data_IF_005027728181
#
_entry.id   IF_005027728181
#
_cell.length_a   1.000
_cell.length_b   1.000
_cell.length_c   1.000
_cell.angle_alpha   90.00
_cell.angle_beta   90.00
_cell.angle_gamma   90.00
#
_symmetry.space_group_name_H-M   'P 1'
#
loop_
_entity.id
_entity.type
_entity.pdbx_description
1 polymer ?
#
# COMPACT_ATOMS: atom_id res chain seq x y z
N UNK A 1 -4.29 20.27 -21.86
CA UNK A 1 -4.34 21.55 -20.51
C UNK A 1 -3.86 20.43 -19.39
N UNK A 2 -2.43 21.02 -19.22
CA UNK A 2 -1.43 21.14 -17.63
C UNK A 2 -2.33 20.89 -16.89
N UNK A 3 -2.06 19.67 -15.75
CA UNK A 3 -2.44 19.48 -14.66
C UNK A 3 -2.47 20.69 -13.69
N UNK A 4 -3.36 21.35 -13.02
CA UNK A 4 -3.54 22.57 -12.30
C UNK A 4 -2.87 21.91 -11.10
N UNK A 5 -1.21 22.43 -10.74
CA UNK A 5 -1.00 22.60 -9.19
C UNK A 5 -2.27 22.30 -8.06
N UNK A 6 -2.20 21.87 -7.35
CA UNK A 6 -2.98 21.57 -6.06
C UNK A 6 -2.71 22.90 -5.33
N UNK A 7 -3.56 23.87 -4.80
CA UNK A 7 -3.50 25.00 -3.67
C UNK A 7 -2.97 24.37 -2.41
N UNK A 8 -1.69 25.43 -2.16
CA UNK A 8 -0.82 25.13 -0.54
C UNK A 8 -1.72 24.88 0.24
N UNK A 9 -2.93 26.02 0.24
CA UNK A 9 -3.81 25.71 1.32
C UNK A 9 -4.41 24.03 1.51
N UNK A 10 -5.04 23.12 0.45
CA UNK A 10 -5.25 22.30 0.53
C UNK A 10 -4.44 20.85 1.57
N UNK A 11 -3.19 21.80 0.88
CA UNK A 11 -1.92 20.45 1.27
C UNK A 11 -1.67 21.02 3.30
N UNK A 12 -1.76 21.90 3.48
CA UNK A 12 -1.72 22.50 5.33
C UNK A 12 -3.17 22.03 5.33
N UNK A 13 -3.81 21.89 5.26
CA UNK A 13 -5.56 21.61 5.33
C UNK A 13 -5.49 19.69 5.65
N UNK A 14 -4.80 19.01 4.56
CA UNK A 14 -4.59 17.29 4.66
C UNK A 14 -3.38 17.17 6.05
N UNK A 15 -2.38 17.96 5.65
CA UNK A 15 -1.14 17.68 6.53
C UNK A 15 -2.14 18.27 8.41
N UNK A 16 -2.73 19.44 8.25
CA UNK A 16 -3.19 19.25 10.18
C UNK A 16 -4.24 18.29 10.35
N UNK A 17 -5.45 17.88 9.35
CA UNK A 17 -6.26 16.85 9.39
C UNK A 17 -5.46 15.68 9.79
N UNK A 18 -4.41 15.36 9.14
CA UNK A 18 -3.60 14.22 9.18
C UNK A 18 -3.12 14.14 10.63
N UNK A 19 -2.44 14.95 11.44
CA UNK A 19 -2.00 15.23 11.98
C UNK A 19 -2.77 14.73 13.58
N UNK A 20 -4.18 16.10 13.34
CA UNK A 20 -5.03 15.81 14.59
C UNK A 20 -5.54 14.33 14.71
N UNK A 21 -6.05 13.81 13.03
CA UNK A 21 -7.10 12.61 13.10
C UNK A 21 -5.60 11.35 13.92
N UNK A 22 -4.48 11.42 13.53
CA UNK A 22 -3.85 10.40 14.69
C UNK A 22 -3.56 11.14 15.94
N UNK A 23 -3.30 12.28 16.42
CA UNK A 23 -3.37 12.54 17.56
C UNK A 23 -4.84 12.06 18.20
N UNK A 24 -5.73 12.17 17.61
CA UNK A 24 -7.35 12.17 18.37
C UNK A 24 -7.35 10.30 18.79
N UNK A 25 -7.13 9.59 17.67
CA UNK A 25 -6.84 8.20 17.38
C UNK A 25 -6.08 7.57 18.78
N UNK A 26 -4.88 7.78 19.16
CA UNK A 26 -3.96 8.34 20.23
C UNK A 26 -4.36 8.55 21.60
N UNK A 27 -5.38 9.24 21.35
CA UNK A 27 -6.22 10.02 23.33
C UNK A 27 -6.80 8.70 23.77
N UNK A 28 -6.74 9.50 24.68
CA UNK A 28 -7.84 8.67 25.75
C UNK A 28 -9.41 9.11 25.46
N UNK A 29 -9.28 9.87 24.48
CA UNK A 29 -11.23 10.08 24.13
C UNK A 29 -11.29 9.09 22.72
N UNK A 30 -10.74 8.61 22.13
CA UNK A 30 -10.81 7.88 21.15
C UNK A 30 -11.95 6.60 21.98
N UNK A 31 -13.12 6.37 21.30
CA UNK A 31 -14.16 5.56 21.44
C UNK A 31 -13.41 3.86 21.12
N UNK A 32 -12.53 3.65 21.81
CA UNK A 32 -12.33 2.38 22.20
C UNK A 32 -13.22 1.34 22.27
N UNK A 33 -13.21 1.20 23.62
CA UNK A 33 -14.08 0.77 23.97
C UNK A 33 -15.74 -0.03 23.63
N UNK A 34 -16.60 1.32 22.81
CA UNK A 34 -17.69 0.59 22.13
C UNK A 34 -17.46 0.80 21.13
N UNK A 35 -16.08 1.08 20.04
CA UNK A 35 -15.97 0.37 18.64
C UNK A 35 -15.67 -1.02 18.86
N UNK A 36 -14.87 -2.01 19.92
CA UNK A 36 -14.20 -2.98 20.57
C UNK A 36 -15.45 -3.77 20.74
N UNK A 37 -16.44 -3.31 21.54
CA UNK A 37 -17.82 -4.20 21.82
C UNK A 37 -18.68 -4.21 20.41
N UNK A 38 -18.88 -3.36 19.46
CA UNK A 38 -19.14 -3.50 18.02
C UNK A 38 -18.71 -4.61 17.29
N UNK A 39 -17.23 -4.53 17.48
CA UNK A 39 -16.28 -5.30 16.62
C UNK A 39 -16.39 -6.86 16.74
N UNK A 40 -16.74 -7.08 18.39
CA UNK A 40 -17.37 -8.75 18.87
C UNK A 40 -18.11 -8.87 18.59
N UNK A 41 -19.32 -8.26 18.93
CA UNK A 41 -20.78 -8.37 17.86
C UNK A 41 -20.78 -8.51 16.72
N UNK A 42 -20.01 -7.95 15.67
CA UNK A 42 -20.15 -8.26 14.80
C UNK A 42 -19.80 -9.76 14.00
N UNK A 43 -18.85 -10.37 15.14
CA UNK A 43 -17.91 -11.32 15.01
C UNK A 43 -16.71 -11.19 14.17
N UNK A 44 -16.44 -9.87 14.51
CA UNK A 44 -14.92 -9.29 14.02
C UNK A 44 -15.31 -8.80 12.24
N UNK A 45 -16.20 -8.66 11.56
CA UNK A 45 -16.37 -7.99 10.11
C UNK A 45 -16.53 -6.37 10.53
N UNK A 46 -16.71 -5.96 11.82
CA UNK A 46 -17.19 -4.72 11.82
C UNK A 46 -15.63 -3.88 12.72
N UNK A 47 -14.68 -3.90 12.35
CA UNK A 47 -13.27 -3.64 12.86
C UNK A 47 -13.28 -2.22 13.49
N UNK A 48 -12.32 -2.27 14.41
CA UNK A 48 -12.56 -0.88 14.92
C UNK A 48 -11.42 0.00 13.79
N UNK A 49 -10.30 -0.86 13.37
CA UNK A 49 -9.58 -0.13 12.02
C UNK A 49 -10.29 -0.05 11.10
N UNK A 50 -11.26 -0.07 10.80
CA UNK A 50 -12.42 0.17 9.46
C UNK A 50 -12.91 1.35 9.63
N UNK A 51 -13.73 0.91 10.68
CA UNK A 51 -14.50 2.39 11.19
C UNK A 51 -13.57 3.48 11.66
N UNK A 52 -12.41 3.31 12.12
CA UNK A 52 -11.42 4.62 12.08
C UNK A 52 -11.10 5.13 11.19
N UNK A 53 -10.22 4.05 10.02
CA UNK A 53 -9.61 4.05 9.24
C UNK A 53 -10.61 4.97 8.03
N UNK A 54 -11.92 4.14 8.04
CA UNK A 54 -13.22 4.59 6.79
C UNK A 54 -13.27 6.05 7.42
N UNK A 55 -13.32 6.66 8.57
CA UNK A 55 -14.39 7.76 8.62
C UNK A 55 -13.03 8.74 8.89
N UNK A 56 -11.57 8.81 9.35
CA UNK A 56 -10.52 9.92 8.82
C UNK A 56 -9.90 9.84 7.22
N UNK A 57 -10.35 8.79 6.51
CA UNK A 57 -10.11 8.42 5.03
C UNK A 57 -11.09 9.17 4.47
N UNK A 58 -12.44 9.20 4.66
CA UNK A 58 -13.64 9.86 4.16
C UNK A 58 -13.11 11.57 4.23
N UNK A 59 -12.59 12.18 5.47
CA UNK A 59 -12.57 13.38 5.22
C UNK A 59 -10.82 13.61 4.44
N UNK A 60 -10.05 12.94 4.75
CA UNK A 60 -9.06 13.65 3.14
C UNK A 60 -9.06 13.45 2.29
N UNK A 61 -10.32 12.27 1.86
CA UNK A 61 -10.64 12.70 0.23
C UNK A 61 -11.77 14.11 0.30
N UNK A 62 -12.53 13.66 0.79
CA UNK A 62 -13.32 15.25 1.00
C UNK A 62 -12.27 16.28 0.77
N UNK A 63 -11.08 16.43 1.71
CA UNK A 63 -10.04 17.77 1.26
C UNK A 63 -9.29 17.14 -0.10
N UNK A 64 -8.94 16.42 -0.14
CA UNK A 64 -8.35 16.63 -1.75
C UNK A 64 -9.00 16.69 -2.98
N UNK A 65 -10.36 16.13 -2.62
CA UNK A 65 -10.88 15.91 -3.86
C UNK A 65 -11.57 17.92 -3.76
N UNK A 66 -12.59 18.24 -3.09
CA UNK A 66 -12.52 19.17 -2.80
C UNK A 66 -11.60 20.59 -2.67
N UNK A 67 -11.23 21.04 -2.18
CA UNK A 67 -10.18 22.16 -1.82
C UNK A 67 -8.80 22.09 -2.80
N UNK A 68 -8.36 20.33 -2.58
CA UNK A 68 -7.41 20.10 -3.57
C UNK A 68 -8.08 20.01 -5.11
N UNK A 69 -9.03 20.24 -5.36
CA UNK A 69 -9.67 20.41 -6.34
C UNK A 69 -9.47 18.62 -7.23
N UNK A 70 -8.75 17.54 -6.87
CA UNK A 70 -8.95 16.01 -7.47
C UNK A 70 -10.10 15.67 -7.91
N UNK A 71 -9.89 15.00 -8.77
CA UNK A 71 -10.84 13.88 -9.10
C UNK A 71 -10.72 12.28 -9.28
N UNK A 72 -11.62 11.47 -8.03
CA UNK A 72 -11.04 10.57 -7.84
C UNK A 72 -10.33 9.08 -8.68
N UNK A 73 -10.64 9.29 -10.04
CA UNK A 73 -10.07 8.93 -11.13
C UNK A 73 -8.64 9.53 -11.70
N UNK A 74 -8.11 10.62 -11.23
CA UNK A 74 -6.42 11.25 -11.27
C UNK A 74 -5.97 10.69 -10.27
N UNK A 75 -6.28 10.11 -9.30
CA UNK A 75 -6.04 10.08 -8.03
C UNK A 75 -5.97 8.07 -8.27
N UNK A 76 -6.18 7.85 -8.87
CA UNK A 76 -6.12 6.36 -9.48
C UNK A 76 -7.34 5.83 -9.06
N UNK A 77 -8.26 5.86 -8.20
CA UNK A 77 -9.62 4.78 -9.01
C UNK A 77 -10.08 4.78 -10.00
N UNK A 78 -9.99 3.61 -10.61
CA UNK A 78 -10.13 3.55 -11.79
C UNK A 78 -10.56 1.66 -11.70
N UNK A 79 -12.22 1.50 -11.45
CA UNK A 79 -12.90 0.26 -11.26
C UNK A 79 -12.42 -0.66 -12.43
N UNK A 80 -11.89 -0.51 -13.76
CA UNK A 80 -11.66 -1.37 -14.75
C UNK A 80 -9.95 -2.12 -14.47
N UNK A 81 -9.29 -1.82 -14.00
CA UNK A 81 -8.31 -1.77 -13.18
C UNK A 81 -7.94 -2.94 -11.86
N UNK A 82 -9.52 -2.67 -11.04
CA UNK A 82 -9.58 -4.30 -9.90
C UNK A 82 -9.13 -5.19 -10.06
N UNK A 83 -10.09 -5.99 -11.45
CA UNK A 83 -9.76 -7.53 -11.65
C UNK A 83 -7.90 -7.93 -11.80
N UNK A 84 -7.23 -6.83 -12.18
CA UNK A 84 -5.60 -7.19 -12.19
C UNK A 84 -4.97 -7.09 -11.16
N UNK A 85 -5.63 -5.96 -10.30
CA UNK A 85 -5.53 -5.29 -8.61
C UNK A 85 -5.57 -7.19 -7.85
N UNK A 86 -6.85 -7.70 -7.77
CA UNK A 86 -7.13 -9.02 -7.61
C UNK A 86 -6.56 -10.11 -7.63
N UNK A 87 -6.07 -10.23 -9.11
CA UNK A 87 -5.41 -11.51 -9.50
C UNK A 87 -3.96 -10.96 -9.19
N UNK A 88 -3.35 -10.16 -9.21
CA UNK A 88 -2.12 -9.72 -8.30
C UNK A 88 -1.79 -10.28 -7.32
N UNK A 89 -2.75 -9.36 -6.32
CA UNK A 89 -3.07 -10.20 -4.49
C UNK A 89 -3.52 -11.69 -4.14
N UNK A 90 -3.90 -12.03 -5.44
CA UNK A 90 -4.07 -13.68 -4.98
C UNK A 90 -3.20 -14.08 -4.96
N UNK A 91 -2.31 -13.60 -6.43
CA UNK A 91 -1.05 -14.59 -6.93
C UNK A 91 0.28 -14.00 -5.47
N UNK A 92 0.28 -12.99 -5.06
CA UNK A 92 0.85 -12.85 -3.84
C UNK A 92 0.94 -13.28 -2.44
N UNK A 93 -0.53 -13.28 -2.15
CA UNK A 93 -0.91 -14.24 -1.27
C UNK A 93 -0.85 -15.71 -1.30
N UNK A 94 -0.82 -15.94 -2.39
CA UNK A 94 -0.74 -17.69 -2.67
C UNK A 94 0.40 -18.01 -2.67
N UNK A 95 1.55 -16.62 -3.13
CA UNK A 95 3.48 -16.93 -2.99
C UNK A 95 3.65 -16.70 -1.14
N UNK A 96 2.80 -16.37 -0.38
CA UNK A 96 3.11 -16.21 0.78
C UNK A 96 2.77 -17.66 1.48
N UNK A 97 1.74 -18.15 1.06
CA UNK A 97 1.63 -19.44 1.60
C UNK A 97 2.20 -20.66 1.46
N UNK A 98 2.59 -20.26 0.11
CA UNK A 98 3.67 -21.27 -0.37
C UNK A 98 4.88 -21.42 0.19
N UNK A 99 5.14 -20.08 0.21
CA UNK A 99 6.33 -19.87 1.22
C UNK A 99 6.72 -20.52 3.03
N UNK A 100 5.17 -20.17 3.54
CA UNK A 100 4.99 -20.96 4.95
C UNK A 100 5.26 -22.63 4.47
N UNK A 101 4.58 -23.19 3.26
CA UNK A 101 4.14 -24.39 3.27
C UNK A 101 5.98 -25.54 2.93
N UNK A 102 6.66 -24.43 2.50
CA UNK A 102 7.81 -25.18 2.07
C UNK A 102 8.86 -24.84 3.61
N UNK A 103 8.86 -23.91 4.04
CA UNK A 103 9.36 -23.97 5.67
C UNK A 103 9.06 -25.04 6.39
N UNK A 104 7.53 -25.39 6.16
CA UNK A 104 7.29 -26.12 7.15
C UNK A 104 7.87 -27.61 6.11
N UNK A 105 7.96 -28.25 5.33
CA UNK A 105 7.88 -29.02 4.85
C UNK A 105 9.93 -29.26 5.17
N UNK A 106 10.79 -28.18 5.15
CA UNK A 106 12.31 -28.38 5.05
C UNK A 106 12.35 -28.67 6.25
N UNK A 107 11.38 -28.25 7.63
CA UNK A 107 11.72 -28.42 8.79
C UNK A 107 11.03 -29.51 9.94
N UNK A 108 10.22 -30.22 9.00
CA UNK A 108 9.58 -31.49 9.47
C UNK A 108 8.57 -30.77 10.26
N UNK A 109 8.51 -29.78 10.78
CA UNK A 109 7.35 -28.98 11.82
C UNK A 109 5.91 -29.38 11.46
N UNK A 110 5.02 -29.62 12.23
CA UNK A 110 3.79 -30.27 11.55
C UNK A 110 3.04 -28.89 11.40
N UNK A 111 2.18 -28.93 10.48
CA UNK A 111 1.32 -28.07 9.65
C UNK A 111 0.24 -27.70 10.76
N UNK A 112 -0.03 -26.35 11.87
CA UNK A 112 -0.92 -25.94 12.30
C UNK A 112 -1.79 -24.76 11.29
N UNK A 113 -3.13 -25.06 11.81
CA UNK A 113 -4.06 -24.20 11.77
C UNK A 113 -3.70 -22.87 12.24
N UNK A 114 -3.80 -21.40 11.37
CA UNK A 114 -4.15 -20.50 11.72
C UNK A 114 -5.24 -20.00 13.00
N UNK A 115 -4.95 -19.19 14.17
CA UNK A 115 -5.92 -19.84 14.95
C UNK A 115 -7.15 -18.40 14.67
N UNK A 116 -6.99 -17.64 14.26
CA UNK A 116 -7.94 -16.77 13.44
C UNK A 116 -9.19 -17.47 12.40
N UNK A 117 -9.02 -18.56 11.99
CA UNK A 117 -9.86 -18.87 10.97
C UNK A 117 -10.53 -19.78 12.56
N UNK A 118 -10.39 -20.80 13.37
CA UNK A 118 -11.23 -20.94 14.42
C UNK A 118 -11.99 -19.94 14.62
N UNK A 119 -11.70 -18.91 15.63
CA UNK A 119 -12.38 -18.15 16.15
C UNK A 119 -13.67 -17.18 14.97
N UNK A 120 -13.42 -17.33 13.72
CA UNK A 120 -14.49 -17.32 12.60
C UNK A 120 -13.72 -16.51 11.49
N UNK A 121 -14.68 -17.02 10.27
CA UNK A 121 -14.21 -15.99 9.25
C UNK A 121 -13.94 -14.50 9.53
N UNK A 122 -14.98 -13.73 10.01
CA UNK A 122 -15.15 -12.64 10.29
C UNK A 122 -13.63 -12.09 11.17
N UNK A 123 -12.99 -12.85 12.70
CA UNK A 123 -12.06 -12.83 12.99
C UNK A 123 -11.00 -12.94 12.08
N UNK A 124 -10.80 -13.70 11.05
CA UNK A 124 -10.28 -14.22 10.28
C UNK A 124 -9.89 -13.19 8.92
N UNK A 125 -10.84 -12.54 8.19
CA UNK A 125 -10.91 -11.61 7.30
C UNK A 125 -11.31 -10.20 7.59
N UNK A 126 -11.64 -10.16 8.57
CA UNK A 126 -12.41 -8.41 9.26
C UNK A 126 -11.20 -7.50 8.95
N UNK A 127 -9.79 -7.90 9.25
CA UNK A 127 -8.59 -7.38 9.24
C UNK A 127 -8.34 -6.67 8.19
N UNK A 128 -8.21 -7.56 6.56
CA UNK A 128 -8.23 -7.22 5.78
C UNK A 128 -8.72 -6.43 4.95
N UNK A 129 -10.12 -6.82 5.30
CA UNK A 129 -11.57 -6.52 5.01
C UNK A 129 -11.27 -4.47 5.00
N UNK A 130 -10.72 -4.35 6.51
CA UNK A 130 -10.88 -3.41 6.91
C UNK A 130 -9.27 -2.52 6.68
N UNK A 131 -8.09 -3.11 5.62
CA UNK A 131 -7.27 -2.32 5.41
C UNK A 131 -7.78 -2.10 3.43
N UNK A 132 -8.02 -2.81 3.21
CA UNK A 132 -8.66 -3.05 1.30
C UNK A 132 -9.93 -1.89 1.00
N UNK A 133 -10.71 -1.39 2.37
CA UNK A 133 -11.56 -0.41 2.45
C UNK A 133 -11.26 0.96 3.31
N UNK A 134 -10.32 0.64 4.21
CA UNK A 134 -10.04 1.67 5.05
C UNK A 134 -8.48 1.79 4.98
N UNK A 135 -7.64 1.81 6.06
CA UNK A 135 -6.40 2.05 6.07
C UNK A 135 -5.21 2.21 4.34
N UNK A 136 -5.38 0.94 4.01
CA UNK A 136 -4.66 0.63 3.13
C UNK A 136 -5.10 1.32 1.61
N UNK A 137 -6.43 1.51 1.62
CA UNK A 137 -6.69 2.08 0.79
C UNK A 137 -6.87 3.53 0.37
N UNK A 138 -6.89 4.41 1.94
CA UNK A 138 -7.06 5.70 1.89
C UNK A 138 -5.61 6.18 1.86
N UNK A 139 -4.41 5.29 2.36
CA UNK A 139 -3.50 5.81 2.55
C UNK A 139 -2.79 5.69 1.19
N UNK A 140 -2.88 4.66 0.37
CA UNK A 140 -2.44 4.79 -1.01
C UNK A 140 -3.04 5.43 -1.93
N UNK A 141 -4.28 6.15 -1.71
CA UNK A 141 -5.02 7.30 -2.31
C UNK A 141 -3.91 8.62 -1.71
N UNK A 142 -3.60 8.66 -0.68
CA UNK A 142 -2.99 9.81 -0.24
C UNK A 142 -1.86 9.92 -0.62
N UNK A 143 -0.92 9.04 -0.19
CA UNK A 143 0.85 8.82 -1.09
C UNK A 143 1.05 8.71 -1.80
N UNK A 144 0.33 7.97 -2.88
CA UNK A 144 0.44 7.27 -4.40
C UNK A 144 -0.23 7.92 -5.03
N UNK A 145 -1.39 8.39 -4.90
CA UNK A 145 -2.31 8.87 -5.72
C UNK A 145 -2.74 10.42 -5.98
N UNK A 146 -1.85 11.04 -4.71
CA UNK A 146 -2.11 12.63 -4.77
C UNK A 146 -0.79 13.15 -4.19
N UNK A 147 0.06 12.46 -2.81
CA UNK A 147 1.14 13.57 -2.54
C UNK A 147 2.30 13.49 -3.26
N UNK A 148 2.44 12.01 -3.82
CA UNK A 148 4.16 12.06 -4.67
C UNK A 148 3.41 12.78 -5.70
N UNK A 149 2.76 12.37 -6.50
CA UNK A 149 2.55 12.69 -8.04
C UNK A 149 2.45 14.78 -7.67
N UNK A 150 1.91 15.65 -6.96
CA UNK A 150 2.04 16.97 -6.17
C UNK A 150 3.17 17.11 -5.99
N UNK A 151 4.03 16.63 -4.49
CA UNK A 151 5.36 16.98 -4.33
C UNK A 151 6.60 17.08 -5.62
N UNK A 152 6.21 16.01 -6.78
CA UNK A 152 7.46 15.34 -7.83
C UNK A 152 7.43 16.66 -8.85
N UNK A 153 5.68 17.16 -8.67
CA UNK A 153 5.73 18.73 -9.86
C UNK A 153 6.00 19.85 -8.86
N UNK A 154 5.94 20.17 -7.79
CA UNK A 154 6.44 21.11 -6.73
C UNK A 154 8.22 20.90 -6.93
N UNK A 155 8.59 19.42 -7.36
CA UNK A 155 10.33 19.93 -7.36
C UNK A 155 10.42 19.73 -8.59
N UNK A 156 9.75 20.55 -9.28
CA UNK A 156 9.82 21.06 -10.97
C UNK A 156 9.81 19.72 -11.85
N UNK A 157 9.30 18.58 -11.75
CA UNK A 157 9.18 18.02 -12.56
C UNK A 157 10.17 16.73 -13.14
N UNK A 158 9.50 15.80 -14.37
CA UNK A 158 10.52 15.18 -14.70
C UNK A 158 10.80 13.89 -13.82
N UNK A 159 12.36 13.21 -14.44
CA UNK A 159 12.94 12.28 -13.28
C UNK A 159 13.51 12.83 -11.78
N UNK A 160 14.00 14.09 -11.35
CA UNK A 160 14.40 14.44 -10.93
C UNK A 160 13.25 14.76 -9.89
N UNK A 161 11.97 15.24 -10.16
CA UNK A 161 11.63 15.85 -9.51
C UNK A 161 10.60 14.55 -8.58
N UNK A 162 10.48 13.40 -9.53
CA UNK A 162 9.78 11.93 -9.18
C UNK A 162 10.32 11.49 -8.52
N UNK A 163 11.70 11.52 -8.24
CA UNK A 163 12.26 11.18 -7.21
C UNK A 163 12.06 11.50 -6.02
N UNK A 164 12.58 13.04 -6.11
CA UNK A 164 12.17 14.03 -4.87
C UNK A 164 11.33 13.77 -4.39
N UNK A 165 10.12 13.68 -5.17
CA UNK A 165 8.83 13.40 -4.63
C UNK A 165 8.20 12.47 -3.65
N UNK A 166 9.21 11.43 -4.56
CA UNK A 166 9.00 9.82 -3.76
C UNK A 166 9.77 9.84 -2.77
N UNK A 167 10.92 10.28 -2.56
CA UNK A 167 11.49 10.13 -1.12
C UNK A 167 10.67 11.47 -0.21
N UNK A 168 10.72 12.30 -0.45
CA UNK A 168 9.76 13.24 0.65
C UNK A 168 8.25 12.46 0.99
N UNK A 169 7.47 12.66 0.31
CA UNK A 169 6.39 11.55 0.23
C UNK A 169 6.47 10.21 1.31
N UNK A 170 7.86 9.14 1.34
CA UNK A 170 7.63 8.14 2.29
C UNK A 170 8.63 8.76 3.51
N UNK A 171 9.22 10.03 3.39
CA UNK A 171 9.66 10.29 4.77
C UNK A 171 8.93 10.56 5.29
N UNK A 172 7.50 11.77 4.75
CA UNK A 172 6.35 12.01 5.60
C UNK A 172 5.14 10.71 6.43
N UNK A 173 5.17 9.63 5.38
CA UNK A 173 4.97 8.67 5.35
C UNK A 173 5.31 7.70 6.60
N UNK A 174 6.46 7.98 7.15
CA UNK A 174 7.06 7.17 7.69
C UNK A 174 7.04 7.78 9.04
N UNK A 175 7.10 8.93 9.23
CA UNK A 175 7.34 10.19 10.36
C UNK A 175 5.76 10.04 10.52
N UNK A 176 4.32 10.07 9.80
CA UNK A 176 3.40 10.34 10.55
C UNK A 176 3.20 9.29 11.30
N UNK A 177 3.60 8.04 11.13
CA UNK A 177 3.50 7.03 12.20
C UNK A 177 4.16 7.23 13.62
N UNK A 178 5.00 8.25 14.07
CA UNK A 178 5.58 8.79 15.30
C UNK A 178 4.92 8.47 16.36
N UNK A 179 3.64 9.20 16.26
CA UNK A 179 2.81 9.59 17.83
C UNK A 179 1.95 8.15 17.55
N UNK A 180 1.86 7.18 16.94
CA UNK A 180 1.60 5.40 17.24
C UNK A 180 2.52 4.86 18.09
N UNK A 181 3.90 5.25 17.54
CA UNK A 181 4.86 4.46 18.52
C UNK A 181 5.46 4.81 19.50
N UNK A 182 5.77 6.58 20.22
CA UNK A 182 5.24 6.75 21.33
C UNK A 182 4.02 6.40 22.19
N UNK A 183 2.92 6.26 21.48
CA UNK A 183 1.75 5.57 22.02
C UNK A 183 2.33 4.16 22.64
N UNK A 184 2.61 3.31 22.18
CA UNK A 184 2.82 1.89 22.19
C UNK A 184 4.36 1.99 23.72
N UNK A 185 5.01 2.98 23.73
CA UNK A 185 6.20 3.27 24.03
C UNK A 185 7.08 2.66 23.94
N UNK A 186 7.50 2.49 22.84
CA UNK A 186 9.06 1.77 22.08
C UNK A 186 10.13 3.24 22.16
N UNK A 187 11.03 2.15 22.39
CA UNK A 187 12.15 2.79 22.79
C UNK A 187 12.66 3.58 21.24
N UNK A 188 13.74 4.26 21.43
CA UNK A 188 14.71 5.43 20.08
C UNK A 188 15.17 4.59 18.93
N UNK A 189 15.99 3.28 19.88
CA UNK A 189 15.89 2.48 18.37
C UNK A 189 15.31 1.75 18.04
N UNK A 190 14.21 1.31 18.44
CA UNK A 190 13.31 0.24 17.81
C UNK A 190 12.27 1.55 16.93
N UNK A 191 11.78 3.10 17.78
CA UNK A 191 11.42 3.96 16.59
C UNK A 191 11.90 3.89 15.50
N UNK A 192 13.74 4.19 15.67
CA UNK A 192 14.23 4.79 14.12
C UNK A 192 13.84 3.36 13.19
N UNK A 193 14.70 2.42 13.95
CA UNK A 193 14.18 0.85 13.36
C UNK A 193 12.78 0.69 12.39
N UNK A 194 11.84 1.11 12.97
CA UNK A 194 10.26 0.86 12.60
C UNK A 194 10.35 2.10 11.30
N UNK A 195 11.02 3.61 11.81
CA UNK A 195 10.86 4.58 10.51
C UNK A 195 11.56 4.11 9.35
N UNK A 196 12.40 3.48 9.54
CA UNK A 196 13.03 2.76 8.60
C UNK A 196 12.67 2.13 7.48
N UNK A 197 12.06 1.04 8.33
CA UNK A 197 11.72 0.05 7.93
C UNK A 197 9.98 0.74 6.76
N UNK A 198 9.28 1.28 7.51
CA UNK A 198 8.43 1.81 7.20
C UNK A 198 8.71 3.00 5.82
N UNK A 199 9.49 3.72 6.06
CA UNK A 199 10.40 4.64 4.53
C UNK A 199 10.63 3.35 3.41
N UNK A 200 11.49 2.09 3.77
CA UNK A 200 12.09 1.25 2.75
C UNK A 200 10.85 0.73 2.13
N UNK A 201 9.64 0.00 3.14
CA UNK A 201 8.44 -0.73 2.60
C UNK A 201 7.27 0.53 1.83
N UNK A 202 7.31 2.18 1.97
CA UNK A 202 7.04 3.09 1.12
C UNK A 202 7.35 3.53 -0.24
N UNK A 203 8.45 2.55 -0.33
CA UNK A 203 9.35 2.96 -1.40
C UNK A 203 8.85 1.63 -2.69
N UNK A 204 9.25 0.49 -2.30
CA UNK A 204 8.23 -0.60 -2.44
C UNK A 204 7.22 -0.37 -3.08
N UNK A 205 6.31 0.04 -2.40
CA UNK A 205 4.71 1.07 -2.54
C UNK A 205 4.99 1.63 -3.93
N UNK A 206 5.70 2.75 -3.72
CA UNK A 206 5.79 3.59 -4.97
C UNK A 206 5.87 3.07 -6.25
N UNK A 207 7.23 1.97 -5.84
CA UNK A 207 7.74 1.22 -7.50
C UNK A 207 6.65 0.18 -8.01
N UNK A 208 6.05 -0.59 -7.04
CA UNK A 208 4.78 -1.08 -7.53
C UNK A 208 3.99 -0.28 -7.80
N UNK A 209 3.40 1.12 -7.84
CA UNK A 209 2.24 2.04 -8.02
C UNK A 209 3.52 2.27 -9.66
N UNK A 210 4.13 2.79 -9.24
CA UNK A 210 4.89 3.43 -10.79
C UNK A 210 4.65 2.65 -11.72
N UNK A 211 5.15 1.45 -11.56
CA UNK A 211 5.05 0.08 -12.45
C UNK A 211 3.74 -0.44 -13.42
N UNK A 212 3.07 -0.43 -12.16
CA UNK A 212 1.71 -1.10 -12.83
C UNK A 212 0.41 0.07 -12.97
N UNK A 213 1.08 0.99 -12.69
CA UNK A 213 -0.36 2.58 -12.71
C UNK A 213 -1.54 2.17 -12.25
N UNK A 214 -1.37 0.99 -11.05
CA UNK A 214 -2.90 0.64 -10.67
C UNK A 214 -2.22 0.97 -9.48
N UNK A 215 -3.51 1.96 -8.91
CA UNK A 215 -3.56 2.42 -7.58
C UNK A 215 -4.29 0.92 -6.66
N UNK A 216 -5.16 0.23 -7.13
CA UNK A 216 -5.40 -1.04 -6.27
C UNK A 216 -4.71 -2.15 -6.26
N UNK A 217 -3.45 -2.11 -7.16
CA UNK A 217 -2.38 -3.25 -7.11
C UNK A 217 -1.85 -2.76 -5.53
N UNK A 218 -1.40 -1.72 -5.46
CA UNK A 218 -0.71 -1.01 -4.12
C UNK A 218 -1.42 -1.60 -2.91
N UNK A 219 -2.79 -1.00 -3.10
CA UNK A 219 -3.57 -1.20 -2.18
C UNK A 219 -3.62 -3.09 -1.61
N UNK A 220 -3.92 -3.66 -2.62
CA UNK A 220 -3.78 -4.81 -2.43
C UNK A 220 -2.15 -5.87 -1.33
N UNK A 221 -1.29 -4.96 -2.37
CA UNK A 221 0.14 -5.57 -1.47
C UNK A 221 0.17 -4.84 -0.24
N UNK A 222 -0.14 -3.34 -0.26
CA UNK A 222 -0.39 -2.38 1.44
C UNK A 222 -1.03 -3.77 2.91
N UNK A 223 -2.55 -4.15 2.16
CA UNK A 223 -3.86 -4.56 2.61
C UNK A 223 -2.99 -6.18 3.55
N UNK A 224 -2.16 -6.91 2.62
CA UNK A 224 -1.57 -8.05 2.77
C UNK A 224 -0.35 -8.13 3.46
N UNK A 225 0.16 -6.82 3.13
CA UNK A 225 1.56 -6.69 4.28
C UNK A 225 0.95 -6.64 5.37
N UNK A 226 -0.13 -5.82 6.01
CA UNK A 226 -0.92 -5.42 7.54
C UNK A 226 -1.54 -6.59 7.54
N UNK A 227 -2.29 -7.37 6.68
CA UNK A 227 -3.50 -8.60 7.59
C UNK A 227 -3.32 -9.52 6.24
N UNK A 228 -2.20 -10.37 6.42
CA UNK A 228 -1.12 -11.30 5.73
C UNK A 228 -2.61 -12.78 5.46
N UNK A 229 -3.85 -12.77 6.09
CA UNK A 229 -4.58 -13.61 6.23
C UNK A 229 -4.19 -14.87 5.95
N UNK A 230 -3.19 -15.77 6.48
CA UNK A 230 -2.84 -16.75 6.07
C UNK A 230 -3.48 -18.09 6.83
N UNK A 231 -3.47 -18.70 5.76
CA UNK A 231 -4.19 -20.53 5.94
C UNK A 231 -3.14 -20.90 7.68
N UNK A 232 -2.37 -20.98 7.95
CA UNK A 232 -1.29 -21.44 8.57
C UNK A 232 -0.30 -20.93 9.28
N UNK A 233 0.02 -20.93 10.66
CA UNK A 233 0.66 -20.84 11.64
C UNK A 233 2.01 -20.16 10.40
N UNK A 234 2.49 -19.10 10.30
CA UNK A 234 3.99 -18.89 9.70
C UNK A 234 5.33 -19.25 10.08
N UNK A 235 5.71 -20.33 9.12
CA UNK A 235 7.06 -20.58 9.65
C UNK A 235 8.31 -19.67 8.78
N UNK A 236 9.30 -20.28 8.93
CA UNK A 236 10.53 -19.50 8.46
C UNK A 236 10.58 -18.55 8.06
N UNK A 237 11.25 -18.34 7.15
CA UNK A 237 11.27 -16.60 6.65
C UNK A 237 9.80 -15.95 7.14
N UNK A 238 9.98 -14.38 7.18
CA UNK A 238 8.49 -13.48 7.56
C UNK A 238 7.37 -13.75 5.84
N UNK A 239 6.22 -14.24 6.13
CA UNK A 239 5.67 -14.04 4.24
C UNK A 239 6.01 -12.62 4.27
N UNK A 240 5.31 -11.45 4.86
CA UNK A 240 5.91 -10.37 4.10
C UNK A 240 6.73 -10.03 3.39
N UNK A 241 7.70 -10.71 3.52
CA UNK A 241 9.61 -10.90 2.63
C UNK A 241 8.60 -11.59 1.67
N UNK A 242 8.41 -12.92 1.64
CA UNK A 242 7.97 -13.56 0.38
C UNK A 242 6.71 -12.34 -0.84
N UNK A 243 5.93 -11.55 -0.04
CA UNK A 243 4.95 -10.59 -0.49
C UNK A 243 6.05 -9.29 -1.47
N UNK A 244 6.55 -9.25 -0.62
CA UNK A 244 7.86 -7.87 -1.00
C UNK A 244 8.47 -8.53 -2.26
N UNK A 245 9.09 -9.64 -2.51
CA UNK A 245 9.74 -10.00 -2.83
C UNK A 245 9.13 -10.37 -4.48
N UNK A 246 8.12 -11.16 -3.81
CA UNK A 246 7.31 -11.39 -5.35
C UNK A 246 6.79 -9.89 -5.65
N UNK A 247 6.03 -8.75 -5.06
CA UNK A 247 6.31 -7.62 -5.51
C UNK A 247 7.30 -6.62 -6.74
N UNK A 248 8.16 -6.92 -5.93
CA UNK A 248 10.13 -6.75 -6.73
C UNK A 248 10.05 -7.32 -8.09
N UNK A 249 9.52 -8.67 -8.19
CA UNK A 249 10.30 -9.58 -9.11
C UNK A 249 9.01 -8.93 -9.79
N UNK A 250 7.68 -9.01 -10.06
CA UNK A 250 6.65 -8.32 -11.02
C UNK A 250 7.52 -6.66 -11.63
N UNK A 251 7.80 -5.70 -10.62
CA UNK A 251 8.31 -4.84 -10.99
C UNK A 251 9.25 -5.09 -12.26
N UNK A 252 10.12 -5.72 -11.51
CA UNK A 252 11.74 -5.78 -12.48
C UNK A 252 11.30 -6.56 -14.00
N UNK A 253 10.41 -7.61 -13.51
CA UNK A 253 10.32 -8.41 -14.84
C UNK A 253 9.19 -7.42 -15.93
N UNK A 254 8.59 -6.12 -15.15
CA UNK A 254 7.63 -5.48 -15.97
C UNK A 254 8.36 -4.31 -17.04
N UNK A 255 9.47 -4.06 -16.20
CA UNK A 255 10.95 -3.10 -16.64
C UNK A 255 11.38 -3.73 -17.39
N UNK A 256 11.95 -5.05 -17.38
CA UNK A 256 12.79 -6.17 -18.06
C UNK A 256 11.72 -6.40 -19.68
N UNK A 257 10.46 -6.37 -19.64
CA UNK A 257 9.51 -6.57 -20.98
C UNK A 257 9.27 -5.06 -21.13
N UNK A 258 9.72 -4.19 -20.83
CA UNK A 258 8.91 -3.15 -21.33
C UNK A 258 10.38 -2.16 -22.36
N UNK A 259 11.08 -2.79 -21.66
CA UNK A 259 12.99 -2.55 -21.97
C UNK A 259 13.18 -3.17 -23.66
N UNK A 260 12.62 -4.67 -23.18
CA UNK A 260 13.15 -5.55 -24.77
C UNK A 260 11.87 -4.44 -25.85
N UNK A 261 10.53 -4.36 -24.98
CA UNK A 261 9.72 -3.94 -26.32
C UNK A 261 10.14 -2.53 -27.26
N UNK A 262 10.96 -1.89 -26.70
CA UNK A 262 11.14 -0.90 -26.70
C UNK A 262 12.38 -1.09 -28.02
N UNK A 263 13.50 -1.71 -28.11
CA UNK A 263 14.71 -2.34 -28.95
C UNK A 263 14.13 -1.99 -30.57
N UNK A 264 14.75 -1.30 -31.35
CA UNK A 264 14.81 -1.20 -32.57
C UNK A 264 14.72 -2.59 -33.47
N UNK A 265 13.69 -3.03 -33.85
CA UNK A 265 13.76 -4.39 -34.64
C UNK A 265 14.76 -4.11 -35.83
N UNK A 266 15.45 -4.62 -36.05
CA UNK A 266 16.71 -5.05 -36.58
C UNK A 266 16.28 -5.00 -38.17
N UNK A 267 16.04 -3.95 -38.71
CA UNK A 267 15.66 -4.03 -40.15
C UNK A 267 15.85 -5.13 -40.79
N UNK A 268 15.20 -5.94 -41.45
CA UNK A 268 15.24 -6.51 -42.14
C UNK A 268 15.88 -6.31 -43.32
N UNK A 269 17.36 -6.86 -43.56
CA UNK A 269 18.40 -6.38 -44.99
C UNK A 269 17.32 -6.47 -45.97
N UNK A 270 16.82 -5.63 -46.89
CA UNK A 270 16.10 -5.78 -47.89
C UNK A 270 17.51 -6.93 -48.83
N UNK A 271 17.36 -8.50 -49.15
CA UNK A 271 17.53 -8.53 -50.08
C UNK A 271 16.83 -7.96 -51.77
N UNK A 272 18.19 -7.06 -51.66
CA UNK A 272 17.89 -6.61 -53.45
C UNK A 272 19.08 -7.57 -53.64
N UNK A 273 18.62 -8.30 -54.28
CA UNK A 273 19.39 -9.57 -55.49
C UNK A 273 19.35 -8.67 -56.28
N UNK A 274 20.88 -8.43 -56.72
CA UNK A 274 21.51 -7.84 -58.22
C UNK A 274 21.08 -8.83 -58.95
N UNK A 275 20.67 -9.12 -59.87
CA UNK A 275 20.72 -9.33 -61.09
C UNK A 275 19.87 -8.24 -62.45
N UNK A 276 20.66 -7.84 -63.08
CA UNK A 276 21.16 -7.59 -64.28
C UNK A 276 20.42 -6.76 -65.28
#
# INVERSE_FOLDING_TARGET
>A
MAPRTTPTHALWLLAAWTILATLWFVSPWFPMQPLAALQRASGGWITVTLLASGLIGLVQLAIVAGPGGQRLRRLGWRASRIPAALLLGLLLWALMQAGTLVAQAGSGSPLQPHPAWEAGLGVALGPLLAQLMGTALMEETVFRGFLWPELARRFGGGRRGAWLGALASQALFALMHLPILWYHGLDTAAQASTLLTLFGVGLVFVLVYATTRNLFVAVAVHALGNAPTLLFEPQGMAPTLWLFAGALAVCTLAFAWRRWRRRPRPALAGNETATA
#
